data_IF_198301718360
#
_entry.id   IF_198301718360
#
_cell.length_a   1.000
_cell.length_b   1.000
_cell.length_c   1.000
_cell.angle_alpha   90.00
_cell.angle_beta   90.00
_cell.angle_gamma   90.00
#
_symmetry.space_group_name_H-M   'P 1'
#
loop_
_entity.id
_entity.type
_entity.pdbx_description
1 polymer ?
#
# COMPACT_ATOMS: atom_id res chain seq x y z
N UNK A 1 -9.71 30.69 -11.72
CA UNK A 1 -9.71 30.39 -12.98
C UNK A 1 -8.82 28.65 -13.40
N UNK A 2 -9.11 27.21 -12.83
CA UNK A 2 -8.63 26.28 -12.98
C UNK A 2 -7.14 26.24 -14.13
N UNK A 3 -6.20 25.96 -13.45
CA UNK A 3 -5.02 25.63 -14.44
C UNK A 3 -4.81 24.72 -14.72
N UNK A 4 -5.23 23.67 -15.87
CA UNK A 4 -5.04 22.54 -16.04
C UNK A 4 -3.65 21.89 -16.19
N UNK A 5 -3.70 21.01 -15.18
CA UNK A 5 -2.29 20.01 -15.02
C UNK A 5 -2.25 19.37 -16.13
N UNK A 6 -0.95 19.56 -17.14
CA UNK A 6 -0.88 19.01 -18.40
C UNK A 6 0.57 18.02 -17.89
N UNK A 7 -0.26 16.34 -17.93
CA UNK A 7 1.22 15.67 -17.62
C UNK A 7 1.72 15.13 -19.04
N UNK A 8 3.13 15.73 -19.12
CA UNK A 8 3.88 15.15 -20.39
C UNK A 8 4.71 14.14 -20.12
N UNK A 9 4.61 13.32 -21.08
CA UNK A 9 6.30 12.16 -21.06
C UNK A 9 7.76 13.03 -21.01
N UNK A 10 8.18 12.19 -19.73
CA UNK A 10 9.51 12.44 -19.33
C UNK A 10 10.61 12.96 -21.01
N UNK A 11 10.60 11.81 -21.82
CA UNK A 11 10.97 12.48 -23.21
C UNK A 11 10.46 13.82 -23.89
N UNK A 12 9.36 14.28 -23.59
CA UNK A 12 8.89 15.96 -24.07
C UNK A 12 9.40 16.70 -22.84
N UNK A 13 9.74 16.50 -21.37
CA UNK A 13 9.92 17.31 -20.29
C UNK A 13 11.16 17.62 -20.71
N UNK A 14 12.16 16.60 -21.16
CA UNK A 14 13.92 16.56 -21.07
C UNK A 14 13.93 17.45 -22.05
N UNK A 15 13.17 17.02 -23.61
CA UNK A 15 13.00 18.20 -24.62
C UNK A 15 12.65 19.76 -24.53
N UNK A 16 11.56 20.26 -23.34
CA UNK A 16 11.53 21.34 -23.36
C UNK A 16 12.49 21.66 -22.40
N UNK A 17 13.23 21.36 -21.28
CA UNK A 17 14.11 21.65 -20.68
C UNK A 17 15.77 21.94 -21.85
N UNK A 18 15.86 21.27 -22.61
CA UNK A 18 16.81 21.17 -23.40
C UNK A 18 16.72 22.88 -24.09
N UNK A 19 15.49 22.85 -24.83
CA UNK A 19 14.60 24.33 -25.55
C UNK A 19 15.18 24.99 -24.32
N UNK A 20 14.59 25.19 -23.10
CA UNK A 20 14.96 26.44 -22.32
C UNK A 20 16.15 26.86 -22.10
N UNK A 21 17.25 25.86 -21.91
CA UNK A 21 18.16 26.12 -21.75
C UNK A 21 19.36 26.82 -22.65
N UNK A 22 18.72 26.10 -24.00
CA UNK A 22 19.41 26.81 -25.29
C UNK A 22 18.71 28.49 -25.46
N UNK A 23 17.13 28.34 -24.70
CA UNK A 23 17.31 29.61 -24.89
C UNK A 23 17.31 30.51 -24.28
N UNK A 24 18.27 30.36 -22.61
CA UNK A 24 18.61 31.67 -22.08
C UNK A 24 19.86 32.08 -22.73
N UNK A 25 20.92 31.35 -23.74
CA UNK A 25 21.56 31.88 -23.95
C UNK A 25 21.52 32.30 -25.57
N UNK A 26 20.85 32.05 -26.11
CA UNK A 26 20.10 32.48 -27.44
C UNK A 26 18.73 33.38 -27.46
N UNK A 27 18.87 35.08 -26.80
CA UNK A 27 17.35 35.42 -27.11
C UNK A 27 16.45 35.55 -28.35
N UNK A 28 17.25 35.06 -28.95
CA UNK A 28 16.47 35.04 -30.49
C UNK A 28 15.55 32.99 -30.37
N UNK A 29 15.75 32.53 -29.56
CA UNK A 29 14.84 31.17 -29.50
C UNK A 29 14.03 31.80 -28.28
N UNK A 30 12.64 31.13 -28.72
CA UNK A 30 11.53 31.36 -27.92
C UNK A 30 10.71 29.65 -28.32
N UNK A 31 10.55 29.10 -27.57
CA UNK A 31 9.21 27.63 -27.46
C UNK A 31 8.03 28.01 -26.97
N UNK A 32 7.14 27.84 -27.94
CA UNK A 32 5.48 27.86 -27.88
C UNK A 32 5.48 26.72 -28.09
N UNK A 33 4.14 26.74 -26.78
CA UNK A 33 3.61 25.10 -26.87
C UNK A 33 1.82 25.70 -27.14
N UNK A 34 1.55 25.42 -28.32
CA UNK A 34 0.24 24.89 -29.02
C UNK A 34 -0.25 23.69 -28.71
N UNK A 35 -1.32 23.83 -27.77
CA UNK A 35 -2.07 22.35 -27.05
C UNK A 35 -3.81 22.52 -27.58
N UNK A 36 -3.81 21.24 -28.02
CA UNK A 36 -5.18 21.33 -28.30
C UNK A 36 -5.39 20.21 -27.28
N UNK A 37 -6.53 20.89 -26.55
CA UNK A 37 -7.35 20.59 -25.35
C UNK A 37 -8.96 19.79 -25.56
N UNK A 38 -8.92 18.94 -25.55
CA UNK A 38 -10.56 18.39 -25.54
C UNK A 38 -10.68 17.42 -24.31
N UNK A 39 -11.10 18.73 -23.18
CA UNK A 39 -11.67 17.61 -22.12
C UNK A 39 -12.87 17.46 -22.28
N UNK A 40 -13.78 16.42 -21.79
CA UNK A 40 -14.77 15.94 -21.24
C UNK A 40 -15.24 16.24 -19.94
N UNK A 41 -16.16 17.12 -19.38
CA UNK A 41 -17.08 17.04 -18.72
C UNK A 41 -17.28 15.91 -18.37
N UNK A 42 -16.72 14.82 -16.89
CA UNK A 42 -17.75 13.46 -16.87
C UNK A 42 -18.64 14.01 -15.60
N UNK A 43 -19.15 14.91 -15.38
CA UNK A 43 -20.12 15.38 -14.55
C UNK A 43 -19.12 15.81 -13.29
N UNK A 44 -20.48 15.55 -11.70
CA UNK A 44 -19.64 15.77 -10.65
C UNK A 44 -19.17 14.60 -10.03
N UNK A 45 -18.01 14.65 -9.50
CA UNK A 45 -17.33 13.54 -8.88
C UNK A 45 -17.57 13.86 -7.49
N UNK A 46 -17.30 12.88 -6.73
CA UNK A 46 -17.05 12.90 -5.05
C UNK A 46 -16.01 12.49 -4.64
N UNK A 47 -15.00 13.05 -3.59
CA UNK A 47 -13.74 12.65 -3.07
C UNK A 47 -14.61 11.94 -1.72
N UNK A 48 -13.77 10.83 -0.52
CA UNK A 48 -14.22 10.57 -0.12
C UNK A 48 -12.99 10.64 0.98
N UNK A 49 -13.44 10.98 2.46
CA UNK A 49 -13.11 11.50 3.55
C UNK A 49 -13.83 10.05 4.39
N UNK A 50 -12.27 9.69 4.70
CA UNK A 50 -12.12 9.02 6.48
C UNK A 50 -11.82 9.44 7.18
N UNK A 51 -12.39 9.45 8.48
CA UNK A 51 -12.20 9.66 9.86
C UNK A 51 -12.60 8.83 11.40
N UNK A 52 -11.47 8.54 11.85
CA UNK A 52 -11.59 7.59 12.85
C UNK A 52 -11.31 8.89 14.63
N UNK A 53 -11.39 8.52 15.24
CA UNK A 53 -10.94 9.03 16.84
C UNK A 53 -10.70 8.10 18.04
N UNK A 54 -9.77 8.92 18.61
CA UNK A 54 -9.58 8.40 20.34
C UNK A 54 -9.48 9.75 20.63
N UNK A 55 -10.63 9.24 21.95
CA UNK A 55 -11.10 10.32 23.05
C UNK A 55 -9.83 10.59 23.87
N UNK A 56 -9.77 11.86 24.33
CA UNK A 56 -9.23 12.16 25.28
C UNK A 56 -9.47 12.02 26.58
N UNK A 57 -9.50 12.73 27.62
CA UNK A 57 -9.91 13.17 28.30
C UNK A 57 -9.93 14.63 28.96
N UNK A 58 -9.27 15.38 28.32
CA UNK A 58 -9.11 16.99 28.47
C UNK A 58 -9.58 17.42 27.35
N UNK A 59 -9.57 18.62 26.72
CA UNK A 59 -10.58 19.24 25.62
C UNK A 59 -9.11 19.92 24.76
N UNK A 60 -8.14 19.63 24.67
CA UNK A 60 -6.74 19.44 23.83
C UNK A 60 -7.72 18.73 22.42
N UNK A 61 -7.46 19.35 20.79
CA UNK A 61 -8.04 18.27 19.79
C UNK A 61 -7.01 18.18 18.58
N UNK A 62 -6.08 17.16 18.43
CA UNK A 62 -5.29 16.92 17.20
C UNK A 62 -5.87 15.95 16.14
N UNK A 63 -5.15 16.44 15.04
CA UNK A 63 -5.62 15.77 13.70
C UNK A 63 -4.41 14.77 13.46
N UNK A 64 -4.62 13.84 12.81
CA UNK A 64 -3.19 13.41 12.35
C UNK A 64 -3.69 12.75 10.70
N UNK A 65 -3.37 13.18 9.60
CA UNK A 65 -3.88 13.04 8.04
C UNK A 65 -2.81 12.52 7.65
N UNK A 66 -3.29 11.70 6.56
CA UNK A 66 -2.37 11.36 5.15
C UNK A 66 -3.53 10.85 3.84
N UNK A 67 -3.09 11.71 2.82
CA UNK A 67 -4.13 10.99 1.92
C UNK A 67 -4.00 9.35 0.93
N UNK A 68 -4.82 8.93 0.73
CA UNK A 68 -4.89 7.86 0.29
C UNK A 68 -5.25 7.29 -1.40
N UNK A 69 -5.25 8.77 -2.18
CA UNK A 69 -5.02 8.52 -3.45
C UNK A 69 -3.91 8.55 -4.36
N UNK A 70 -3.35 8.30 -5.40
CA UNK A 70 -2.30 8.73 -6.20
C UNK A 70 -2.54 9.01 -7.07
N UNK A 71 -1.25 9.39 -7.94
CA UNK A 71 -1.31 9.99 -8.93
C UNK A 71 -1.74 8.85 -10.43
N UNK A 72 -2.31 9.50 -11.19
CA UNK A 72 -3.64 9.26 -12.54
C UNK A 72 -2.76 7.24 -12.77
N UNK A 73 -1.14 7.32 -12.67
CA UNK A 73 -0.57 6.42 -13.31
C UNK A 73 0.57 5.59 -12.68
N UNK A 74 0.54 6.37 -11.20
CA UNK A 74 1.14 5.41 -9.77
C UNK A 74 0.36 4.61 -9.26
N UNK A 75 0.75 3.32 -9.21
CA UNK A 75 0.44 2.34 -7.91
C UNK A 75 0.06 3.54 -6.56
N UNK A 76 1.25 3.96 -6.35
CA UNK A 76 1.16 5.07 -5.11
C UNK A 76 1.54 3.97 -3.94
N UNK A 77 2.63 3.70 -3.76
CA UNK A 77 2.97 2.67 -2.36
C UNK A 77 3.75 3.38 -1.49
N UNK A 78 4.57 4.40 -2.18
CA UNK A 78 5.16 5.87 -1.48
C UNK A 78 4.50 6.70 -1.39
N UNK A 79 3.80 7.26 -1.86
CA UNK A 79 3.11 8.44 -2.13
C UNK A 79 1.27 7.59 -2.45
N UNK A 80 0.60 7.45 -1.70
CA UNK A 80 1.08 7.99 -0.56
C UNK A 80 0.67 6.45 0.52
N UNK A 81 0.35 5.28 0.25
CA UNK A 81 0.19 3.92 0.95
C UNK A 81 0.86 3.98 2.21
N UNK A 82 2.21 4.24 2.30
CA UNK A 82 2.84 4.63 3.36
C UNK A 82 1.87 5.74 4.38
N UNK A 83 1.98 6.74 4.22
CA UNK A 83 1.39 7.33 4.92
C UNK A 83 -0.08 7.16 5.70
N UNK A 84 -0.36 6.07 4.94
CA UNK A 84 -2.18 6.03 5.54
C UNK A 84 -1.43 4.47 6.21
N UNK A 85 -0.31 3.59 6.01
CA UNK A 85 0.20 2.58 6.98
C UNK A 85 0.30 2.99 8.16
N UNK A 86 1.39 4.29 8.21
CA UNK A 86 1.56 4.85 9.43
C UNK A 86 0.88 5.57 10.24
N UNK A 87 -0.12 5.93 9.62
CA UNK A 87 -0.93 6.71 10.09
C UNK A 87 -2.48 5.47 11.54
N UNK A 88 -2.65 4.24 10.50
CA UNK A 88 -3.02 3.54 11.20
C UNK A 88 -2.18 2.81 12.34
N UNK A 89 -0.63 2.88 12.31
CA UNK A 89 0.03 2.01 12.99
C UNK A 89 -0.06 3.08 14.35
N UNK A 90 0.15 4.59 14.14
CA UNK A 90 -0.03 5.26 15.45
C UNK A 90 -1.00 5.34 15.81
N UNK A 91 -2.33 5.29 15.27
CA UNK A 91 -3.90 5.00 16.12
C UNK A 91 -3.47 3.91 16.76
N UNK A 92 -3.21 2.77 16.64
CA UNK A 92 -2.71 1.48 16.98
C UNK A 92 -2.00 1.58 18.50
N UNK A 93 -1.10 1.84 18.52
CA UNK A 93 0.01 2.34 19.46
C UNK A 93 -0.83 3.29 20.31
N UNK A 94 -1.53 4.42 19.81
CA UNK A 94 -1.75 5.15 20.56
C UNK A 94 -3.37 4.23 21.54
N UNK A 95 -4.16 3.54 20.87
CA UNK A 95 -5.44 3.23 21.25
C UNK A 95 -5.04 2.23 22.90
N UNK A 96 -3.72 2.20 22.99
CA UNK A 96 -3.82 1.59 24.39
C UNK A 96 -3.46 2.29 25.57
N UNK A 97 -3.46 3.68 25.00
CA UNK A 97 -2.60 5.09 25.69
C UNK A 97 -3.68 5.71 25.66
N UNK A 98 -3.82 6.56 27.15
CA UNK A 98 -4.87 7.92 27.63
C UNK A 98 -4.26 8.88 27.67
N UNK A 99 -4.30 9.81 26.14
CA UNK A 99 -3.76 10.91 26.17
C UNK A 99 -5.32 11.85 26.77
N UNK A 100 -4.34 13.34 27.35
CA UNK A 100 -5.50 14.23 27.58
C UNK A 100 -6.10 15.02 26.12
N UNK A 101 -5.38 15.28 25.49
CA UNK A 101 -6.26 15.81 24.15
C UNK A 101 -6.82 14.02 23.33
N UNK A 102 -8.27 14.88 22.39
CA UNK A 102 -8.20 14.04 21.44
C UNK A 102 -7.65 13.64 20.35
N UNK A 103 -7.48 12.62 20.32
CA UNK A 103 -6.85 12.39 18.80
C UNK A 103 -7.57 11.73 17.67
N UNK A 104 -7.62 12.95 16.86
CA UNK A 104 -8.61 12.07 15.60
C UNK A 104 -8.00 12.09 14.09
N UNK A 105 -7.94 11.29 13.51
CA UNK A 105 -7.29 10.57 12.34
C UNK A 105 -8.47 10.77 10.89
N UNK A 106 -7.85 11.23 10.06
CA UNK A 106 -8.42 11.06 8.66
C UNK A 106 -7.53 10.96 7.06
N UNK A 107 -7.79 10.36 6.21
CA UNK A 107 -7.73 9.69 5.28
C UNK A 107 -8.11 10.79 4.19
N UNK A 108 -7.65 11.59 3.26
CA UNK A 108 -8.00 12.65 2.31
C UNK A 108 -8.06 11.48 1.25
N UNK A 109 -9.17 11.95 0.43
CA UNK A 109 -8.98 11.82 -1.05
C UNK A 109 -9.23 12.79 -1.79
N UNK A 110 -8.09 12.81 -3.05
CA UNK A 110 -8.14 14.22 -3.90
C UNK A 110 -7.10 14.84 -3.36
N UNK A 111 -6.04 14.37 -2.87
CA UNK A 111 -4.49 15.50 -3.18
C UNK A 111 -3.97 15.63 -4.04
N UNK A 112 -3.82 14.67 -5.15
CA UNK A 112 -3.15 14.57 -6.05
C UNK A 112 -3.77 16.04 -7.20
N UNK A 113 -5.54 15.95 -6.44
CA UNK A 113 -6.08 16.85 -7.68
C UNK A 113 -6.06 18.29 -7.38
N UNK A 114 -5.14 18.61 -6.18
CA UNK A 114 -5.20 19.89 -5.39
C UNK A 114 -5.73 20.00 -4.32
N UNK A 115 -5.88 18.66 -3.48
CA UNK A 115 -5.94 18.80 -1.97
C UNK A 115 -7.33 19.04 -1.65
N UNK A 116 -8.39 18.03 -2.53
CA UNK A 116 -9.81 18.61 -2.84
C UNK A 116 -10.63 18.02 -1.20
N UNK A 117 -10.08 16.23 -0.76
CA UNK A 117 -10.51 16.02 0.10
C UNK A 117 -10.28 16.90 1.46
N UNK A 118 -9.15 17.73 2.11
CA UNK A 118 -8.93 18.16 2.87
C UNK A 118 -9.62 19.74 2.69
N UNK A 119 -9.65 20.00 1.40
CA UNK A 119 -10.23 21.45 1.38
C UNK A 119 -11.76 20.98 2.95
N UNK A 120 -12.38 20.64 1.51
CA UNK A 120 -13.36 20.56 1.22
C UNK A 120 -14.26 19.99 3.13
N UNK A 121 -13.26 19.22 3.86
CA UNK A 121 -13.24 18.66 5.24
C UNK A 121 -13.55 19.89 5.91
N UNK A 122 -12.20 20.95 5.71
CA UNK A 122 -12.39 22.37 6.45
C UNK A 122 -13.21 22.71 6.46
N UNK A 123 -13.66 23.54 4.85
CA UNK A 123 -15.05 23.92 4.35
C UNK A 123 -16.35 23.69 5.50
N UNK A 124 -16.36 22.30 5.48
CA UNK A 124 -18.00 21.55 6.00
C UNK A 124 -17.51 21.63 7.88
N UNK A 125 -16.75 21.54 8.05
CA UNK A 125 -15.89 21.54 9.78
C UNK A 125 -15.61 22.91 10.09
N UNK A 126 -15.77 23.94 9.80
CA UNK A 126 -14.77 25.38 10.53
C UNK A 126 -15.14 25.11 12.03
N UNK A 127 -16.07 25.05 12.76
CA UNK A 127 -16.49 25.05 14.19
C UNK A 127 -15.11 24.16 14.75
N UNK A 128 -15.01 22.92 14.12
CA UNK A 128 -13.89 21.96 15.04
C UNK A 128 -12.52 22.34 14.43
N UNK A 129 -12.54 23.01 13.07
CA UNK A 129 -11.25 23.32 13.04
C UNK A 129 -10.26 24.31 13.80
N UNK A 130 -11.38 25.77 13.79
CA UNK A 130 -11.47 26.66 15.11
C UNK A 130 -10.58 26.52 16.18
N UNK A 131 -11.57 25.05 16.59
CA UNK A 131 -10.84 24.42 18.35
C UNK A 131 -9.34 23.25 17.51
N UNK A 132 -8.99 23.32 16.53
CA UNK A 132 -8.00 22.07 16.61
C UNK A 132 -6.50 22.30 16.68
N UNK A 133 -6.00 22.45 17.86
CA UNK A 133 -4.38 22.89 18.77
C UNK A 133 -3.48 22.44 17.38
N UNK A 134 -3.42 21.25 16.78
CA UNK A 134 -1.93 20.63 15.70
C UNK A 134 -3.04 19.96 14.70
N UNK A 135 -2.39 20.10 13.25
CA UNK A 135 -2.70 19.20 12.50
C UNK A 135 -1.02 18.64 11.95
N UNK A 136 -1.51 17.22 11.98
CA UNK A 136 0.03 16.07 11.35
C UNK A 136 -0.40 15.39 10.27
N UNK A 137 0.39 15.89 9.41
CA UNK A 137 0.57 15.23 8.02
C UNK A 137 1.33 14.55 7.54
N UNK A 138 1.54 12.73 7.33
CA UNK A 138 2.29 12.23 7.05
C UNK A 138 2.10 11.74 4.87
N UNK A 139 3.31 12.42 4.73
CA UNK A 139 3.27 11.93 3.29
C UNK A 139 4.57 11.66 2.60
N UNK A 140 4.56 10.57 1.61
CA UNK A 140 5.76 10.00 1.17
C UNK A 140 6.78 9.68 1.90
N UNK A 141 6.64 9.43 3.21
CA UNK A 141 8.07 8.99 4.56
C UNK A 141 8.57 7.99 4.48
N UNK A 142 9.06 7.77 3.01
CA UNK A 142 9.76 5.92 3.14
C UNK A 142 10.95 6.67 2.53
N UNK A 143 11.63 6.49 3.98
CA UNK A 143 13.44 6.10 3.89
C UNK A 143 13.91 5.37 3.71
N UNK A 144 15.35 5.12 3.53
CA UNK A 144 15.95 4.52 2.55
C UNK A 144 17.25 4.86 2.80
N UNK A 145 18.41 4.84 3.47
CA UNK A 145 19.18 4.88 3.62
C UNK A 145 20.75 3.97 3.06
N UNK A 146 20.03 3.19 2.50
CA UNK A 146 21.03 2.09 1.07
C UNK A 146 20.51 2.98 -0.15
N UNK A 147 19.76 3.85 -0.22
CA UNK A 147 19.51 4.44 -1.61
C UNK A 147 20.45 5.87 -1.20
N UNK A 148 20.52 6.40 -0.06
CA UNK A 148 20.77 7.98 -0.19
C UNK A 148 19.49 8.45 0.67
N UNK A 149 18.33 8.03 0.88
CA UNK A 149 17.34 8.56 1.01
C UNK A 149 16.57 8.17 3.25
N UNK A 150 18.13 8.51 3.94
CA UNK A 150 17.94 8.16 5.06
C UNK A 150 16.89 9.70 6.10
N UNK A 151 17.10 10.54 5.41
CA UNK A 151 16.53 11.85 6.01
C UNK A 151 15.34 11.89 6.04
N UNK A 152 15.07 12.12 7.29
CA UNK A 152 13.34 12.23 7.79
C UNK A 152 13.21 14.06 7.41
N UNK A 153 11.79 14.46 6.47
CA UNK A 153 11.93 16.03 6.29
C UNK A 153 10.54 16.35 7.19
N UNK A 154 10.65 17.24 8.40
CA UNK A 154 9.99 17.86 9.24
C UNK A 154 9.76 19.50 9.06
N UNK A 155 8.59 19.45 8.83
CA UNK A 155 8.18 20.98 8.69
C UNK A 155 6.86 21.13 9.32
N UNK A 156 6.77 22.64 9.84
CA UNK A 156 5.79 23.44 10.74
C UNK A 156 6.05 24.78 10.48
N UNK A 157 4.72 24.94 10.66
CA UNK A 157 3.90 26.72 10.25
C UNK A 157 4.26 27.28 11.54
N UNK A 158 4.31 26.42 12.45
CA UNK A 158 4.84 27.34 13.82
C UNK A 158 5.75 27.18 14.51
N UNK A 159 7.02 28.58 14.01
CA UNK A 159 8.28 28.53 14.88
C UNK A 159 8.08 28.13 15.93
N UNK A 160 7.32 28.38 17.08
CA UNK A 160 7.20 27.89 18.50
C UNK A 160 7.24 25.69 18.55
N UNK A 161 6.47 25.43 17.87
CA UNK A 161 7.11 24.06 17.84
C UNK A 161 8.58 23.59 17.29
N UNK A 162 9.44 24.68 16.47
CA UNK A 162 10.87 23.51 16.22
C UNK A 162 11.71 23.09 17.20
N UNK A 163 11.53 23.87 18.20
CA UNK A 163 12.85 23.57 19.27
C UNK A 163 12.33 22.09 20.12
N UNK A 164 11.31 21.85 20.11
CA UNK A 164 10.33 20.78 21.47
C UNK A 164 10.33 19.35 20.24
N UNK A 165 9.81 19.76 18.92
CA UNK A 165 10.32 18.71 17.52
C UNK A 165 11.59 18.29 17.43
N UNK A 166 12.30 19.27 17.59
CA UNK A 166 14.16 19.11 17.29
C UNK A 166 14.64 18.30 18.52
N UNK A 167 14.17 18.31 19.72
CA UNK A 167 14.54 18.17 20.82
C UNK A 167 13.89 16.10 20.90
N UNK A 168 12.33 16.17 20.79
CA UNK A 168 11.65 14.73 20.04
C UNK A 168 12.76 13.99 19.47
N UNK A 169 13.36 14.25 17.81
CA UNK A 169 13.63 13.80 16.97
C UNK A 169 14.97 13.18 17.00
N UNK A 170 16.07 14.58 18.11
CA UNK A 170 17.37 13.90 18.70
C UNK A 170 17.40 13.38 19.87
N UNK A 171 16.01 13.30 20.39
CA UNK A 171 16.35 11.90 21.56
C UNK A 171 15.91 10.54 20.80
N UNK A 172 14.94 10.23 20.03
CA UNK A 172 14.62 9.09 19.13
C UNK A 172 15.75 8.57 18.26
N UNK A 173 16.30 9.40 17.65
CA UNK A 173 18.00 9.31 17.09
C UNK A 173 19.10 8.95 17.13
N UNK A 174 18.91 9.31 19.01
CA UNK A 174 20.07 8.82 19.91
C UNK A 174 20.00 7.22 20.10
N UNK A 175 19.11 6.68 19.41
CA UNK A 175 18.97 5.00 19.67
C UNK A 175 19.67 4.54 18.58
N UNK A 176 20.61 3.50 19.39
CA UNK A 176 21.47 2.89 17.99
C UNK A 176 21.07 2.25 16.91
N UNK A 177 19.12 1.64 16.91
CA UNK A 177 18.67 1.51 16.26
C UNK A 177 18.41 2.16 14.81
N UNK A 178 18.60 3.60 15.15
CA UNK A 178 18.16 4.52 14.22
C UNK A 178 20.12 5.24 13.30
N UNK A 179 20.86 4.86 13.71
CA UNK A 179 21.91 5.38 13.28
C UNK A 179 22.33 5.80 12.01
N UNK A 180 21.63 5.25 11.05
CA UNK A 180 22.27 5.72 9.85
C UNK A 180 20.61 5.99 9.27
N UNK A 181 19.72 6.89 9.87
CA UNK A 181 18.81 7.82 9.52
C UNK A 181 19.56 8.75 10.27
N UNK A 182 18.32 10.19 9.74
CA UNK A 182 18.81 11.64 9.93
C UNK A 182 17.24 12.37 9.77
N UNK A 183 17.24 13.50 10.51
CA UNK A 183 15.82 13.88 10.31
C UNK A 183 16.10 15.59 10.72
N UNK A 184 15.37 16.76 9.83
CA UNK A 184 15.59 17.67 9.47
C UNK A 184 14.18 18.54 9.83
N UNK A 185 14.25 19.44 10.83
CA UNK A 185 13.34 20.26 10.83
C UNK A 185 13.18 22.20 10.92
N UNK A 186 11.85 22.38 9.88
CA UNK A 186 12.47 23.69 9.18
C UNK A 186 11.01 24.21 9.38
N UNK A 187 10.96 25.30 9.22
CA UNK A 187 9.63 26.37 9.18
C UNK A 187 9.01 26.85 7.25
N UNK A 188 7.89 26.20 7.31
CA UNK A 188 7.37 25.82 6.29
C UNK A 188 5.23 26.58 6.42
N UNK A 189 5.65 27.92 6.40
CA UNK A 189 4.21 28.28 6.19
C UNK A 189 3.39 27.93 5.12
N UNK A 190 3.94 27.53 3.94
CA UNK A 190 3.23 27.10 2.52
C UNK A 190 2.65 26.24 2.52
N UNK A 191 3.70 24.97 2.94
CA UNK A 191 3.43 23.41 2.33
C UNK A 191 3.62 23.10 1.43
N UNK A 192 3.36 21.82 1.13
CA UNK A 192 3.31 21.10 -0.45
C UNK A 192 2.32 19.88 -0.69
N UNK A 193 1.58 19.73 0.88
CA UNK A 193 0.95 18.47 0.97
C UNK A 193 -0.55 19.27 1.57
N UNK A 194 -1.73 18.28 2.07
CA UNK A 194 -2.46 18.43 3.12
C UNK A 194 -2.50 19.17 4.06
N UNK A 195 -1.34 19.34 4.83
CA UNK A 195 -0.81 20.48 5.48
C UNK A 195 -0.97 22.14 5.36
N UNK A 196 -1.17 21.98 4.06
CA UNK A 196 -1.04 23.72 3.14
C UNK A 196 -2.50 24.15 3.58
N UNK A 197 -3.91 23.45 3.15
CA UNK A 197 -4.81 23.53 3.04
C UNK A 197 -5.43 24.10 4.96
N UNK A 198 -4.57 23.12 6.13
CA UNK A 198 -4.53 23.82 7.29
C UNK A 198 -3.96 24.89 7.80
N UNK A 199 -2.79 25.18 6.80
CA UNK A 199 -2.06 26.70 7.36
C UNK A 199 -2.69 27.57 6.47
N UNK A 200 -3.52 27.70 5.85
CA UNK A 200 -4.32 28.68 4.65
C UNK A 200 -5.47 29.50 6.23
N UNK A 201 -5.86 28.43 6.88
CA UNK A 201 -6.92 28.58 7.97
C UNK A 201 -6.42 28.64 9.01
N UNK A 202 -4.86 28.77 9.57
CA UNK A 202 -4.09 29.50 10.50
C UNK A 202 -4.08 28.38 11.68
N UNK A 203 -4.34 27.15 11.58
CA UNK A 203 -4.35 26.17 12.12
C UNK A 203 -2.71 25.84 12.05
N UNK A 204 -2.00 25.68 13.51
CA UNK A 204 -0.68 24.97 13.27
C UNK A 204 -0.46 23.90 12.96
N UNK A 205 0.30 23.42 11.83
CA UNK A 205 0.69 22.50 11.40
C UNK A 205 2.09 21.59 11.24
N UNK A 206 2.18 20.42 11.56
CA UNK A 206 3.23 19.49 11.07
C UNK A 206 3.17 18.80 10.18
N UNK A 207 3.88 18.73 9.18
CA UNK A 207 4.30 18.13 8.14
C UNK A 207 5.64 17.12 7.74
N UNK A 208 5.23 16.04 7.64
CA UNK A 208 5.98 14.47 7.32
C UNK A 208 6.34 14.67 6.03
N UNK A 209 7.75 14.17 5.68
CA UNK A 209 8.19 13.99 4.49
C UNK A 209 9.34 13.38 3.87
N UNK A 210 9.43 12.51 3.06
CA UNK A 210 10.55 11.59 2.90
C UNK A 210 11.30 12.52 1.80
N UNK A 211 12.78 12.40 0.97
CA UNK A 211 13.10 13.47 -0.57
C UNK A 211 12.52 12.70 -1.64
N UNK A 212 12.64 13.88 -2.62
CA UNK A 212 12.43 12.93 -4.37
C UNK A 212 13.09 11.59 -4.55
N UNK A 213 12.50 10.75 -4.46
CA UNK A 213 12.67 9.34 -4.80
C UNK A 213 12.02 8.98 -6.07
N UNK A 214 13.34 7.64 -6.82
CA UNK A 214 13.21 8.18 -8.44
C UNK A 214 11.77 7.05 -8.82
N UNK A 215 10.55 6.63 -8.01
CA UNK A 215 9.32 6.13 -8.38
C UNK A 215 8.53 7.35 -8.16
N UNK A 216 8.87 8.50 -7.70
CA UNK A 216 7.40 9.47 -7.36
C UNK A 216 6.75 9.51 -8.66
N UNK A 217 5.37 9.42 -8.60
CA UNK A 217 4.54 9.56 -9.86
C UNK A 217 4.38 8.78 -10.96
N UNK A 218 5.21 7.56 -10.80
CA UNK A 218 5.68 6.65 -11.49
C UNK A 218 4.92 5.64 -11.80
N UNK A 219 4.61 4.59 -12.33
CA UNK A 219 4.22 3.21 -12.57
C UNK A 219 5.28 2.27 -11.65
N UNK A 220 6.50 2.75 -11.33
CA UNK A 220 7.49 1.89 -10.30
C UNK A 220 6.94 2.11 -8.80
N UNK A 221 5.91 3.04 -8.36
CA UNK A 221 6.12 3.27 -7.12
C UNK A 221 4.87 2.02 -7.09
N UNK A 222 5.58 1.10 -6.31
CA UNK A 222 5.12 -0.41 -5.88
C UNK A 222 5.33 -0.92 -4.87
N UNK A 223 5.03 -1.75 -3.74
CA UNK A 223 5.03 -1.96 -2.70
C UNK A 223 6.90 -2.62 -2.15
N UNK A 224 7.05 -2.77 -3.46
CA UNK A 224 8.77 -3.52 -3.22
C UNK A 224 10.02 -2.58 -3.07
N UNK A 225 9.07 -1.68 -3.54
CA UNK A 225 10.35 0.11 -3.12
C UNK A 225 10.38 0.55 -1.65
N UNK A 226 9.56 0.17 -0.99
CA UNK A 226 9.03 0.07 0.29
C UNK A 226 10.14 -0.09 1.43
N UNK A 227 10.61 0.35 2.51
CA UNK A 227 11.48 0.68 3.41
C UNK A 227 10.92 0.62 5.05
N UNK A 228 10.82 -0.77 5.46
CA UNK A 228 9.91 -0.80 7.17
C UNK A 228 10.24 -0.14 7.76
N UNK A 229 11.55 -0.08 8.08
CA UNK A 229 12.57 0.86 9.18
C UNK A 229 12.08 1.59 8.76
N UNK A 230 12.47 2.66 7.96
CA UNK A 230 12.14 4.23 7.62
C UNK A 230 10.85 4.61 7.93
N UNK A 231 9.72 3.56 7.87
CA UNK A 231 8.23 3.91 8.20
C UNK A 231 8.19 3.92 9.90
N UNK A 232 8.72 2.91 10.36
CA UNK A 232 8.33 2.79 12.14
C UNK A 232 9.79 4.02 12.11
N UNK A 233 10.84 4.32 12.24
CA UNK A 233 11.63 5.95 12.83
C UNK A 233 10.21 7.13 12.25
N UNK A 234 9.28 7.57 11.53
CA UNK A 234 8.48 8.23 11.14
C UNK A 234 7.52 7.97 12.06
N UNK A 235 7.07 6.39 12.46
CA UNK A 235 5.67 6.25 13.24
C UNK A 235 6.10 6.87 14.53
N UNK A 236 7.88 6.60 14.84
CA UNK A 236 8.13 6.65 16.38
C UNK A 236 8.30 8.23 16.87
N UNK A 237 8.94 8.84 15.64
CA UNK A 237 8.67 10.90 15.92
C UNK A 237 7.31 10.96 16.30
N UNK A 238 6.69 10.16 15.22
CA UNK A 238 4.97 10.92 15.37
C UNK A 238 4.22 10.98 17.00
N UNK A 239 4.47 9.43 17.55
CA UNK A 239 3.91 9.00 18.58
C UNK A 239 4.95 10.24 19.87
N UNK A 240 5.75 9.72 19.55
CA UNK A 240 6.72 10.85 20.82
C UNK A 240 5.63 12.45 20.71
N UNK A 241 6.04 13.18 19.42
CA UNK A 241 5.27 14.46 19.37
C UNK A 241 3.91 14.22 20.10
N UNK A 242 2.96 13.34 19.46
CA UNK A 242 1.16 13.11 19.78
C UNK A 242 1.39 13.20 21.49
N UNK A 243 2.69 12.30 22.10
CA UNK A 243 2.64 11.84 23.21
C UNK A 243 2.95 13.73 24.27
N UNK A 244 3.96 14.33 23.88
CA UNK A 244 4.46 15.28 24.08
C UNK A 244 3.41 16.64 24.30
N UNK A 245 2.42 16.55 22.75
CA UNK A 245 1.45 17.67 22.39
C UNK A 245 0.34 17.59 23.17
N UNK A 246 -0.29 16.09 23.64
CA UNK A 246 -1.56 15.51 23.79
C UNK A 246 -1.44 15.49 25.65
N UNK A 247 -0.44 15.68 26.32
CA UNK A 247 -0.22 16.11 27.62
C UNK A 247 0.04 14.48 28.70
N UNK A 248 0.70 14.36 27.48
CA UNK A 248 1.24 12.39 28.24
C UNK A 248 2.54 12.90 28.66
N UNK A 249 3.14 12.06 29.98
CA UNK A 249 4.50 12.44 29.88
C UNK A 249 5.40 11.22 28.66
N UNK A 250 6.50 11.93 28.04
CA UNK A 250 7.44 11.47 26.92
C UNK A 250 7.93 9.82 27.83
N UNK A 251 7.91 8.88 26.89
CA UNK A 251 8.05 7.53 27.26
C UNK A 251 9.28 7.26 27.49
N UNK A 252 10.01 6.69 28.28
CA UNK A 252 11.82 6.27 28.43
C UNK A 252 12.15 5.32 27.34
N UNK A 253 11.10 4.56 27.30
CA UNK A 253 11.13 3.61 25.91
C UNK A 253 11.02 3.85 24.55
N UNK A 254 11.41 3.83 23.28
CA UNK A 254 10.89 4.19 22.44
C UNK A 254 9.71 2.83 22.18
N UNK A 255 8.30 3.32 21.78
CA UNK A 255 6.85 2.92 21.50
C UNK A 255 7.16 1.82 19.95
N UNK A 256 8.29 1.73 19.26
CA UNK A 256 8.21 0.88 18.27
C UNK A 256 9.63 0.11 18.71
N UNK A 257 9.84 -0.89 18.64
CA UNK A 257 10.85 -1.97 18.38
C UNK A 257 11.13 -1.99 17.24
N UNK A 258 12.45 -2.30 16.21
CA UNK A 258 12.70 -2.16 15.09
C UNK A 258 13.50 -3.45 14.90
N UNK A 259 13.64 -4.55 16.30
CA UNK A 259 14.25 -5.36 16.63
C UNK A 259 13.00 -6.69 16.65
N UNK A 260 11.87 -6.30 16.15
CA UNK A 260 10.18 -6.99 16.16
C UNK A 260 10.04 -6.59 14.33
N UNK A 261 10.81 -5.72 13.50
CA UNK A 261 10.65 -5.19 12.37
C UNK A 261 11.85 -6.16 11.55
N UNK A 262 12.90 -6.45 11.60
CA UNK A 262 13.91 -7.19 11.31
C UNK A 262 13.02 -9.11 11.07
N UNK A 263 12.55 -8.31 9.88
CA UNK A 263 11.76 -9.23 9.49
C UNK A 263 11.50 -10.35 10.31
N UNK A 264 10.61 -11.05 11.19
CA UNK A 264 9.76 -12.25 10.94
C UNK A 264 10.56 -13.27 9.97
N UNK A 265 11.69 -13.76 10.10
CA UNK A 265 12.34 -14.94 9.00
C UNK A 265 11.50 -15.46 8.61
N UNK A 266 10.91 -15.28 7.52
CA UNK A 266 9.06 -15.50 7.18
C UNK A 266 8.89 -16.49 7.71
N UNK A 267 8.34 -16.82 9.26
CA UNK A 267 7.75 -17.83 9.99
C UNK A 267 6.64 -18.49 9.55
N UNK A 268 7.71 -19.42 8.56
CA UNK A 268 7.17 -20.24 8.14
C UNK A 268 6.05 -21.29 8.82
N UNK A 269 6.19 -21.27 9.82
CA UNK A 269 4.75 -21.20 10.84
C UNK A 269 3.42 -21.15 10.20
N UNK A 270 3.47 -19.92 10.17
CA UNK A 270 2.45 -19.32 9.85
C UNK A 270 1.93 -19.91 8.56
N UNK A 271 2.33 -20.05 7.27
CA UNK A 271 2.44 -20.11 6.38
C UNK A 271 2.18 -22.27 6.13
N UNK A 272 2.90 -22.78 7.40
CA UNK A 272 2.83 -23.99 7.27
C UNK A 272 1.53 -24.44 7.68
N UNK A 273 1.22 -23.62 9.04
CA UNK A 273 -0.52 -23.85 9.67
C UNK A 273 -1.81 -23.71 8.47
N UNK A 274 -1.34 -22.58 7.67
CA UNK A 274 -2.19 -22.65 6.44
C UNK A 274 -2.24 -23.78 5.93
N UNK A 275 -1.15 -23.67 5.19
CA UNK A 275 -1.14 -25.33 4.68
C UNK A 275 -1.52 -26.53 5.60
N UNK A 276 -1.47 -26.55 6.28
CA UNK A 276 -2.33 -28.16 6.99
C UNK A 276 -3.04 -27.53 7.29
N UNK A 277 -3.80 -26.52 7.50
CA UNK A 277 -4.88 -26.35 7.93
C UNK A 277 -6.36 -26.71 6.30
N UNK A 278 -5.51 -26.24 5.26
CA UNK A 278 -5.72 -26.43 4.03
C UNK A 278 -6.40 -28.08 3.61
N UNK A 279 -4.77 -28.73 4.08
CA UNK A 279 -4.62 -30.14 3.87
C UNK A 279 -5.63 -30.71 4.74
N UNK A 280 -6.01 -30.54 5.89
CA UNK A 280 -6.61 -31.12 7.03
C UNK A 280 -8.43 -30.85 6.14
N UNK A 281 -8.61 -29.50 5.85
CA UNK A 281 -9.98 -29.50 5.04
C UNK A 281 -10.14 -30.43 4.28
N UNK A 282 -8.82 -30.60 3.46
CA UNK A 282 -9.09 -31.41 2.43
C UNK A 282 -9.43 -33.15 2.47
N UNK A 283 -8.81 -33.40 3.57
CA UNK A 283 -8.91 -34.64 4.59
C UNK A 283 -10.56 -34.58 4.80
N UNK A 284 -10.38 -33.69 5.86
CA UNK A 284 -11.93 -33.66 6.36
C UNK A 284 -13.66 -33.98 5.28
N UNK A 285 -13.09 -33.17 3.83
CA UNK A 285 -13.49 -33.78 2.74
C UNK A 285 -13.57 -35.08 2.46
N UNK A 286 -12.64 -36.00 2.06
CA UNK A 286 -12.54 -37.37 2.19
C UNK A 286 -13.41 -37.93 3.16
N UNK A 287 -13.00 -38.10 4.32
CA UNK A 287 -14.27 -38.37 5.40
C UNK A 287 -15.06 -38.37 5.04
N UNK A 288 -16.25 -37.31 4.98
CA UNK A 288 -17.20 -36.79 4.65
C UNK A 288 -17.70 -38.15 3.43
N UNK A 289 -17.43 -38.66 2.42
CA UNK A 289 -17.50 -39.43 1.77
C UNK A 289 -17.36 -40.93 2.30
N UNK A 290 -16.83 -41.05 3.23
CA UNK A 290 -17.01 -42.54 3.79
C UNK A 290 -18.05 -42.77 4.90
N UNK A 291 -18.58 -41.40 5.29
CA UNK A 291 -19.51 -41.42 6.11
C UNK A 291 -21.03 -41.28 5.22
N UNK A 292 -21.02 -40.26 4.29
CA UNK A 292 -21.85 -40.63 3.09
C UNK A 292 -22.13 -41.40 2.39
N UNK A 293 -22.36 -42.82 2.75
CA UNK A 293 -22.80 -44.40 2.13
C UNK A 293 -23.27 -44.44 0.55
N UNK A 294 -24.00 -43.35 -0.26
CA UNK A 294 -24.25 -42.98 -1.35
C UNK A 294 -24.50 -41.79 -1.51
N UNK A 295 -23.56 -41.68 -2.31
CA UNK A 295 -23.48 -39.82 -3.01
C UNK A 295 -24.26 -40.65 -4.80
N UNK A 296 -25.30 -39.58 -5.39
CA UNK A 296 -26.13 -40.38 -6.00
C UNK A 296 -24.90 -39.20 -7.72
N UNK A 297 -24.93 -40.22 -8.93
CA UNK A 297 -24.19 -39.97 -10.01
C UNK A 297 -24.53 -38.32 -10.04
N UNK A 298 -25.59 -37.86 -9.98
CA UNK A 298 -26.20 -36.43 -10.35
C UNK A 298 -25.11 -35.29 -9.24
N UNK A 299 -25.63 -35.84 -8.07
CA UNK A 299 -24.95 -34.87 -6.96
C UNK A 299 -23.24 -34.85 -6.79
N UNK A 300 -22.33 -35.99 -7.41
CA UNK A 300 -20.99 -36.11 -7.89
C UNK A 300 -20.63 -35.34 -8.79
N UNK A 301 -21.47 -35.12 -9.92
CA UNK A 301 -21.19 -34.59 -11.24
C UNK A 301 -21.36 -32.74 -10.55
N UNK A 302 -22.08 -32.70 -9.76
CA UNK A 302 -22.51 -31.12 -9.70
C UNK A 302 -21.43 -30.85 -8.91
N UNK A 303 -20.87 -31.69 -8.09
CA UNK A 303 -20.18 -31.33 -7.03
C UNK A 303 -18.73 -31.56 -7.66
N UNK A 304 -17.98 -32.17 -8.74
CA UNK A 304 -17.10 -32.07 -9.46
C UNK A 304 -17.07 -30.68 -10.48
N UNK A 305 -18.24 -30.06 -11.12
CA UNK A 305 -18.23 -28.98 -11.38
C UNK A 305 -18.29 -27.99 -10.90
N UNK A 306 -18.69 -27.67 -9.93
CA UNK A 306 -18.20 -27.00 -9.18
C UNK A 306 -17.34 -26.47 -8.36
N UNK A 307 -16.74 -27.61 -8.29
CA UNK A 307 -14.96 -27.75 -7.84
C UNK A 307 -14.03 -27.24 -9.04
N UNK A 308 -14.48 -27.60 -10.20
CA UNK A 308 -13.69 -27.73 -11.21
C UNK A 308 -13.67 -25.86 -11.79
N UNK A 309 -15.34 -25.59 -11.73
CA UNK A 309 -15.41 -24.12 -11.80
C UNK A 309 -14.77 -23.18 -11.25
N UNK A 310 -14.57 -23.20 -10.06
CA UNK A 310 -13.48 -22.47 -8.64
C UNK A 310 -12.61 -22.54 -9.43
N UNK A 311 -11.83 -23.92 -9.64
CA UNK A 311 -10.49 -23.97 -9.86
C UNK A 311 -10.11 -23.00 -11.04
N UNK A 312 -11.06 -23.35 -12.06
CA UNK A 312 -10.67 -22.79 -13.83
C UNK A 312 -10.62 -20.90 -13.15
N UNK A 313 -11.48 -20.58 -12.59
CA UNK A 313 -11.96 -19.71 -12.32
C UNK A 313 -10.46 -18.69 -11.04
N UNK A 314 -9.92 -19.17 -10.45
CA UNK A 314 -9.17 -18.51 -9.78
C UNK A 314 -7.61 -18.79 -10.51
N UNK A 315 -7.70 -20.08 -10.97
CA UNK A 315 -6.17 -20.28 -12.21
C UNK A 315 -6.56 -19.04 -13.91
N UNK A 316 -7.40 -18.67 -13.93
CA UNK A 316 -7.27 -17.61 -15.23
C UNK A 316 -7.46 -16.72 -14.47
N UNK A 317 -7.82 -16.29 -13.56
CA UNK A 317 -8.06 -14.69 -13.38
C UNK A 317 -7.11 -14.07 -12.02
N UNK A 318 -6.89 -15.03 -10.76
CA UNK A 318 -5.70 -14.42 -10.26
C UNK A 318 -4.41 -15.18 -10.48
N UNK A 319 -4.22 -16.24 -10.96
CA UNK A 319 -3.10 -16.95 -11.19
C UNK A 319 -2.47 -16.78 -13.08
N UNK A 320 -3.06 -16.14 -13.82
CA UNK A 320 -2.35 -15.83 -14.91
C UNK A 320 -3.08 -14.57 -15.33
N UNK A 321 -4.37 -13.88 -15.09
CA UNK A 321 -4.10 -12.60 -15.31
C UNK A 321 -4.03 -11.62 -14.58
N UNK A 322 -3.89 -11.83 -13.01
CA UNK A 322 -3.46 -10.94 -12.35
C UNK A 322 -2.00 -10.83 -12.15
N UNK A 323 -1.28 -12.09 -12.50
CA UNK A 323 0.52 -12.25 -12.34
C UNK A 323 0.96 -11.81 -13.61
N UNK A 324 0.16 -11.50 -14.80
CA UNK A 324 0.20 -11.37 -15.79
C UNK A 324 0.09 -9.78 -16.45
N UNK A 325 -0.14 -9.27 -15.37
CA UNK A 325 -0.32 -7.75 -15.05
C UNK A 325 0.97 -7.13 -14.23
N UNK A 326 1.07 -7.90 -12.93
CA UNK A 326 2.42 -7.60 -12.61
C UNK A 326 3.42 -8.09 -13.02
N UNK A 327 3.29 -9.30 -13.68
CA UNK A 327 4.68 -9.49 -14.18
C UNK A 327 4.89 -9.65 -15.32
N UNK A 328 3.99 -9.36 -16.31
CA UNK A 328 4.10 -9.18 -17.32
C UNK A 328 3.63 -10.33 -18.16
N UNK A 329 3.10 -10.27 -19.40
CA UNK A 329 2.11 -11.05 -19.93
C UNK A 329 2.67 -12.53 -20.79
N UNK A 330 4.25 -12.29 -21.20
CA UNK A 330 4.78 -12.95 -21.72
C UNK A 330 5.49 -14.06 -20.58
N UNK A 331 6.66 -13.88 -19.56
CA UNK A 331 6.34 -14.78 -19.02
C UNK A 331 5.43 -15.15 -18.23
N UNK A 332 4.54 -15.16 -18.05
CA UNK A 332 3.22 -15.48 -17.27
C UNK A 332 2.60 -16.99 -18.36
N UNK A 333 2.58 -16.18 -19.49
CA UNK A 333 1.95 -16.77 -20.56
C UNK A 333 2.44 -18.23 -20.86
N UNK A 334 3.67 -17.87 -20.98
CA UNK A 334 4.45 -18.94 -20.96
C UNK A 334 4.61 -19.77 -19.98
N UNK A 335 4.95 -19.73 -18.46
CA UNK A 335 4.76 -20.66 -17.57
C UNK A 335 3.77 -21.35 -17.58
N UNK A 336 2.59 -20.89 -17.75
CA UNK A 336 0.93 -21.12 -17.96
C UNK A 336 0.93 -22.76 -19.00
N UNK A 337 1.67 -22.04 -20.36
CA UNK A 337 1.52 -23.07 -21.25
C UNK A 337 2.60 -24.20 -21.02
N UNK A 338 3.70 -24.26 -20.27
CA UNK A 338 4.28 -25.03 -19.67
C UNK A 338 4.11 -25.72 -19.08
N UNK A 339 3.15 -25.42 -17.70
CA UNK A 339 2.31 -26.02 -16.87
C UNK A 339 1.67 -26.70 -17.36
N UNK A 340 0.56 -26.17 -18.51
CA UNK A 340 -0.61 -27.33 -19.75
C UNK A 340 0.37 -28.03 -20.17
N UNK A 341 1.34 -28.09 -20.63
CA UNK A 341 1.91 -29.09 -21.65
C UNK A 341 2.90 -30.40 -20.34
N UNK A 342 2.92 -30.08 -19.20
CA UNK A 342 3.32 -30.88 -18.25
C UNK A 342 2.23 -32.30 -18.53
N UNK A 343 0.94 -31.13 -17.76
CA UNK A 343 -0.04 -32.10 -17.73
C UNK A 343 -0.85 -33.11 -18.63
N UNK A 344 -0.47 -32.49 -19.96
CA UNK A 344 -0.93 -32.65 -21.43
C UNK A 344 0.08 -34.16 -21.32
N UNK A 345 1.50 -34.13 -21.14
CA UNK A 345 2.46 -35.40 -21.48
C UNK A 345 2.25 -36.21 -20.68
N UNK A 346 2.52 -36.21 -19.42
CA UNK A 346 1.39 -36.85 -17.72
C UNK A 346 0.57 -37.64 -18.14
N UNK A 347 -0.28 -36.64 -18.85
CA UNK A 347 -1.94 -37.36 -19.56
C UNK A 347 -1.85 -38.38 -20.81
N UNK A 348 -0.99 -38.49 -21.91
CA UNK A 348 -0.66 -39.05 -22.60
C UNK A 348 0.49 -40.41 -22.04
N UNK A 349 1.32 -40.29 -21.38
CA UNK A 349 2.19 -40.96 -20.88
C UNK A 349 1.25 -42.46 -19.60
N UNK A 350 0.42 -41.52 -18.90
CA UNK A 350 -0.83 -42.51 -18.08
C UNK A 350 -1.48 -43.29 -18.77
N UNK A 351 -2.07 -42.82 -20.20
CA UNK A 351 -3.27 -43.74 -21.09
C UNK A 351 -2.55 -44.46 -22.47
N UNK A 352 -1.11 -44.43 -22.66
CA UNK A 352 -0.19 -44.40 -23.06
C UNK A 352 -0.82 -46.36 -23.23
N UNK A 353 -1.39 -46.79 -24.45
CA UNK A 353 -1.62 -48.28 -24.71
C UNK A 353 -2.54 -49.27 -24.79
N UNK A 354 -3.59 -47.74 -24.14
CA UNK A 354 -5.26 -48.28 -24.01
C UNK A 354 -5.97 -47.32 -24.59
N UNK A 355 -6.82 -48.06 -25.46
CA UNK A 355 -8.11 -47.67 -26.09
C UNK A 355 -8.79 -47.24 -25.14
N UNK A 356 -9.38 -45.78 -24.85
CA UNK A 356 -10.19 -44.93 -23.96
C UNK A 356 -11.95 -45.63 -24.36
N UNK A 357 -12.05 -45.86 -25.71
CA UNK A 357 -13.15 -46.47 -25.94
C UNK A 357 -13.41 -48.09 -25.61
N UNK A 358 -12.30 -48.51 -24.86
CA UNK A 358 -12.74 -49.81 -24.41
C UNK A 358 -12.45 -50.25 -23.16
N UNK A 359 -12.11 -48.99 -22.14
CA UNK A 359 -11.73 -49.14 -20.88
C UNK A 359 -13.11 -49.27 -20.38
N UNK A 360 -12.99 -50.25 -18.96
CA UNK A 360 -14.78 -50.90 -18.07
C UNK A 360 -14.29 -48.87 -17.62
N UNK A 361 -15.63 -48.45 -17.04
CA UNK A 361 -15.98 -47.57 -16.11
C UNK A 361 -14.80 -47.47 -15.05
N UNK A 362 -14.51 -48.16 -13.93
CA UNK A 362 -14.22 -48.44 -13.06
C UNK A 362 -12.59 -48.23 -13.22
N UNK A 363 -12.07 -48.79 -14.69
CA UNK A 363 -10.35 -48.44 -14.46
C UNK A 363 -10.43 -46.77 -15.39
N UNK A 364 -11.81 -46.60 -15.83
CA UNK A 364 -11.45 -44.56 -16.13
C UNK A 364 -11.77 -43.97 -15.39
N UNK A 365 -12.45 -44.14 -14.11
CA UNK A 365 -12.46 -43.55 -12.67
C UNK A 365 -11.13 -43.81 -12.23
N UNK A 366 -10.43 -44.53 -11.80
CA UNK A 366 -9.24 -45.07 -10.70
C UNK A 366 -8.12 -44.62 -11.69
N UNK A 367 -8.22 -44.32 -13.42
CA UNK A 367 -7.07 -43.26 -13.94
C UNK A 367 -7.32 -42.17 -14.08
N UNK A 368 -8.63 -41.39 -13.70
CA UNK A 368 -9.18 -39.57 -13.74
C UNK A 368 -8.62 -39.44 -11.96
N UNK A 369 -8.80 -40.37 -11.13
CA UNK A 369 -8.41 -40.23 -9.61
C UNK A 369 -6.96 -40.23 -9.65
N UNK A 370 -6.49 -40.65 -10.41
CA UNK A 370 -4.69 -40.66 -10.03
C UNK A 370 -4.06 -39.40 -10.84
N UNK A 371 -4.91 -38.83 -11.95
CA UNK A 371 -4.47 -37.87 -12.95
C UNK A 371 -5.18 -36.37 -11.80
N UNK A 372 -5.76 -36.58 -11.66
CA UNK A 372 -7.22 -35.18 -10.02
C UNK A 372 -5.33 -35.04 -9.01
N UNK A 373 -5.37 -36.53 -8.46
CA UNK A 373 -4.38 -36.76 -7.51
C UNK A 373 -2.95 -35.79 -8.02
N UNK A 374 -2.22 -36.19 -8.93
CA UNK A 374 -0.99 -35.66 -9.24
C UNK A 374 -1.20 -34.06 -9.46
N UNK A 375 -2.61 -33.88 -10.60
CA UNK A 375 -2.44 -32.21 -10.40
C UNK A 375 -2.75 -31.26 -9.51
N UNK A 376 -3.82 -31.75 -8.67
CA UNK A 376 -3.64 -31.64 -6.88
C UNK A 376 -2.15 -31.44 -6.43
N UNK A 377 -1.72 -32.22 -6.40
CA UNK A 377 -0.01 -32.41 -5.82
C UNK A 377 0.58 -31.58 -6.23
N UNK A 378 1.00 -31.35 -7.93
CA UNK A 378 1.56 -30.15 -8.22
C UNK A 378 1.02 -28.67 -8.22
N UNK A 379 -0.21 -28.68 -8.03
CA UNK A 379 -0.71 -26.86 -7.29
C UNK A 379 -0.42 -26.67 -6.60
N UNK A 380 -0.58 -27.64 -5.53
CA UNK A 380 -0.40 -27.58 -3.73
C UNK A 380 1.32 -27.01 -3.47
N UNK A 381 1.78 -27.53 -4.59
CA UNK A 381 3.14 -27.54 -3.85
C UNK A 381 4.13 -26.09 -4.41
N UNK A 382 3.65 -25.74 -4.86
CA UNK A 382 3.74 -23.90 -5.23
C UNK A 382 3.36 -23.21 -3.78
N UNK A 383 1.92 -23.52 -3.71
CA UNK A 383 1.67 -22.64 -2.61
C UNK A 383 1.75 -22.91 -1.06
N UNK A 384 2.95 -23.92 -1.06
CA UNK A 384 3.14 -24.34 0.26
C UNK A 384 4.69 -23.60 0.28
N UNK A 385 5.23 -23.55 -0.64
CA UNK A 385 6.55 -22.66 -0.74
C UNK A 385 5.88 -21.35 -0.48
#
# INVERSE_FOLDING_TARGET
ALIPYIYIAESVATMFHDYIEQAKSDPTLYASLDGFWEGNNVGDRSVNVVTGELPGNGEGEILVGAHHDSAYISPGAVDNAVGVSQLFEVANQLSELKLDSTVKFATWGGEELGLLGSQAYIESNQEYIDSLDLYINLDSTNLNPSKGLGTLGIETSDSKLVDSISKIQTSVLNNEEWNDYDATVQVNQQGNSDHRAFNQFGTSTIGFYGWEYEEYHRQTDVPNVVHQEGLALTVEIVLQILLSQGGHESLEEPLIQISGLEGESESWIFPFVLALMAGLATGIGGLIVFIVKEISQEMMAFLLAMAAGVMLLVSVLDLWFGQALENGFLPITLSFGIGMGIVYAVSMYTTKGEDLAEMSKERKLYKSGILTAIALAIHNFPEGL
#
